data_IF_878578884692
#
_entry.id   IF_878578884692
#
_cell.length_a   1.000
_cell.length_b   1.000
_cell.length_c   1.000
_cell.angle_alpha   90.00
_cell.angle_beta   90.00
_cell.angle_gamma   90.00
#
_symmetry.space_group_name_H-M   'P 1'
#
loop_
_entity.id
_entity.type
_entity.pdbx_description
1 polymer ?
#
# COMPACT_ATOMS: atom_id res chain seq x y z
N UNK A 1 7.04 -14.95 4.88
CA UNK A 1 7.57 -14.60 3.53
C UNK A 1 8.22 -16.37 3.07
N UNK A 2 7.22 -17.16 3.00
CA UNK A 2 7.50 -18.35 2.98
C UNK A 2 7.15 -18.74 2.00
N UNK A 3 5.95 -18.40 1.38
CA UNK A 3 5.17 -18.61 -0.06
C UNK A 3 6.20 -17.47 -1.27
N UNK A 4 7.04 -16.60 -1.03
CA UNK A 4 7.71 -15.80 -1.78
C UNK A 4 8.92 -17.12 -2.49
N UNK A 5 8.44 -17.42 -4.11
CA UNK A 5 9.47 -18.06 -4.65
C UNK A 5 10.30 -17.66 -5.62
N UNK A 6 10.29 -15.81 -5.28
CA UNK A 6 11.36 -15.25 -5.86
C UNK A 6 11.03 -15.31 -7.57
N UNK A 7 10.14 -15.34 -8.26
CA UNK A 7 9.73 -14.87 -9.48
C UNK A 7 9.97 -13.19 -9.75
N UNK A 8 9.93 -12.63 -9.21
CA UNK A 8 10.42 -11.12 -9.70
C UNK A 8 9.34 -10.17 -9.98
N UNK A 9 8.34 -10.98 -10.60
CA UNK A 9 7.35 -10.37 -11.67
C UNK A 9 6.58 -9.30 -10.67
N UNK A 10 6.66 -9.19 -9.52
CA UNK A 10 6.21 -8.31 -8.68
C UNK A 10 6.47 -6.65 -8.82
N UNK A 11 8.00 -7.22 -8.77
CA UNK A 11 9.24 -6.01 -9.15
C UNK A 11 8.41 -5.04 -10.01
N UNK A 12 8.27 -5.59 -11.31
CA UNK A 12 7.94 -4.86 -12.27
C UNK A 12 5.92 -4.78 -12.03
N UNK A 13 5.73 -5.49 -12.07
CA UNK A 13 4.28 -5.60 -11.80
C UNK A 13 4.00 -3.94 -10.82
N UNK A 14 4.65 -3.18 -9.49
CA UNK A 14 4.27 -2.35 -9.17
C UNK A 14 4.51 -1.12 -9.81
N UNK A 15 3.46 -0.15 -9.71
CA UNK A 15 3.65 0.98 -10.33
C UNK A 15 4.63 1.99 -9.71
N UNK A 16 4.56 1.95 -8.71
CA UNK A 16 5.64 2.93 -7.82
C UNK A 16 6.71 2.65 -7.74
N UNK A 17 7.26 1.28 -8.12
CA UNK A 17 8.73 0.26 -8.01
C UNK A 17 8.85 0.34 -6.36
N UNK A 18 7.83 -0.17 -5.30
CA UNK A 18 7.86 -0.25 -4.06
C UNK A 18 7.89 -1.60 -3.51
N UNK A 19 8.70 -2.45 -4.84
CA UNK A 19 8.74 -3.86 -4.08
C UNK A 19 10.41 -3.72 -4.81
N UNK A 20 11.42 -4.84 -3.71
CA UNK A 20 12.38 -4.56 -3.67
C UNK A 20 12.66 -6.31 -3.62
N UNK A 21 13.86 -6.41 -4.62
CA UNK A 21 14.48 -8.21 -4.39
C UNK A 21 15.56 -7.67 -3.26
N UNK A 22 15.37 -9.25 -2.71
CA UNK A 22 16.71 -9.37 -1.15
C UNK A 22 17.43 -10.06 -2.59
N UNK A 23 18.33 -9.58 -2.89
CA UNK A 23 19.68 -10.61 -3.94
C UNK A 23 20.02 -11.91 -2.49
N UNK A 24 20.12 -11.64 -1.32
CA UNK A 24 20.86 -12.09 -0.70
C UNK A 24 19.74 -13.84 -0.17
N UNK A 25 18.64 -13.11 0.55
CA UNK A 25 17.59 -13.98 0.67
C UNK A 25 16.79 -14.74 -0.52
N UNK A 26 16.85 -14.59 -1.58
CA UNK A 26 16.41 -14.48 -3.25
C UNK A 26 14.84 -14.34 -2.84
N UNK A 27 14.46 -13.34 -2.50
CA UNK A 27 12.75 -12.88 -1.91
C UNK A 27 12.65 -11.18 -2.43
N UNK A 28 11.73 -11.02 -2.30
CA UNK A 28 10.94 -9.73 -2.76
C UNK A 28 10.53 -9.36 -1.45
N UNK A 29 10.51 -8.10 -0.81
CA UNK A 29 10.45 -7.45 0.44
C UNK A 29 9.97 -6.31 -0.09
N UNK A 30 8.94 -5.59 1.06
CA UNK A 30 8.56 -4.27 0.63
C UNK A 30 7.76 -3.68 2.04
N UNK A 31 7.76 -2.60 1.78
CA UNK A 31 7.14 -1.81 3.16
C UNK A 31 5.70 -2.57 3.91
N UNK A 32 6.06 -2.95 5.22
CA UNK A 32 4.77 -3.47 6.27
C UNK A 32 4.28 -2.53 6.42
N UNK A 33 4.04 -1.55 5.95
CA UNK A 33 3.26 -0.48 6.63
C UNK A 33 3.16 -0.41 8.37
N UNK A 34 4.82 -0.79 9.38
CA UNK A 34 5.04 -1.18 10.36
C UNK A 34 3.56 -1.97 11.39
N UNK A 35 3.18 -2.88 10.56
CA UNK A 35 2.01 -3.83 11.60
C UNK A 35 2.14 -3.69 12.68
N UNK A 36 3.53 -4.62 13.38
CA UNK A 36 4.17 -4.68 15.18
C UNK A 36 3.48 -3.17 15.65
N UNK A 37 3.56 -2.39 15.40
CA UNK A 37 3.67 -0.86 16.01
C UNK A 37 1.72 -0.53 15.59
N UNK A 38 1.01 -0.53 14.26
CA UNK A 38 -0.20 -0.65 14.55
C UNK A 38 -0.93 -1.54 15.01
N UNK A 39 -0.82 -2.42 15.63
CA UNK A 39 -1.66 -3.37 16.02
C UNK A 39 -1.85 -3.31 17.61
N UNK A 40 -0.66 -2.21 18.49
CA UNK A 40 -0.99 -2.03 19.52
C UNK A 40 -0.79 -0.38 19.27
N UNK A 41 -1.81 0.12 18.40
CA UNK A 41 -1.99 2.06 18.37
C UNK A 41 -0.84 2.38 18.16
N UNK A 42 0.21 2.07 17.77
CA UNK A 42 1.08 2.99 18.06
C UNK A 42 1.59 3.80 16.17
N UNK A 43 1.83 4.98 16.12
CA UNK A 43 2.31 5.43 14.20
C UNK A 43 2.96 4.74 13.88
N UNK A 44 3.09 4.83 12.30
CA UNK A 44 4.36 3.65 11.77
C UNK A 44 5.68 4.70 12.07
N UNK A 45 7.02 4.01 12.21
CA UNK A 45 8.24 4.73 12.32
C UNK A 45 8.37 5.94 11.67
N UNK A 46 8.27 5.80 10.26
CA UNK A 46 7.94 7.27 9.03
C UNK A 46 7.20 8.23 9.54
N UNK A 47 6.07 7.81 10.00
CA UNK A 47 5.58 9.10 10.45
C UNK A 47 5.90 9.59 11.41
N UNK A 48 5.97 8.82 12.97
CA UNK A 48 6.91 9.46 14.20
C UNK A 48 7.95 10.28 13.87
N UNK A 49 8.61 9.70 13.17
CA UNK A 49 10.17 10.24 13.16
C UNK A 49 9.96 11.76 11.93
N UNK A 50 8.71 11.73 11.77
CA UNK A 50 8.70 13.04 10.47
C UNK A 50 8.85 14.42 11.16
N UNK A 51 10.09 14.92 10.89
CA UNK A 51 10.41 16.35 11.08
C UNK A 51 9.06 16.97 10.96
N UNK A 52 9.11 17.28 9.91
CA UNK A 52 7.92 18.48 8.83
C UNK A 52 6.29 18.35 9.75
N UNK A 53 5.74 16.54 10.29
CA UNK A 53 4.72 16.86 11.14
C UNK A 53 3.53 16.74 9.64
N UNK A 54 4.18 16.27 8.42
CA UNK A 54 3.28 16.49 7.74
C UNK A 54 2.46 15.01 7.71
N UNK A 55 2.46 14.09 8.06
CA UNK A 55 1.83 12.76 7.94
C UNK A 55 0.74 12.42 8.63
N UNK A 56 -0.16 12.04 8.39
CA UNK A 56 -1.47 11.68 9.01
C UNK A 56 -1.19 10.37 9.02
N UNK A 57 -2.31 9.90 9.81
CA UNK A 57 -2.96 8.68 10.02
C UNK A 57 -4.21 8.61 10.44
N UNK A 58 -5.07 7.75 9.74
CA UNK A 58 -6.28 8.10 10.01
C UNK A 58 -6.88 6.40 9.43
N UNK A 59 -7.96 5.99 9.87
CA UNK A 59 -8.52 4.98 9.74
C UNK A 59 -9.64 5.37 8.55
N UNK A 60 -9.78 4.41 7.11
CA UNK A 60 -10.72 4.55 6.04
C UNK A 60 -11.51 3.55 6.02
N UNK A 61 -13.19 3.82 6.62
CA UNK A 61 -13.55 2.63 6.01
C UNK A 61 -14.19 2.34 4.22
N UNK A 62 -14.55 1.42 3.86
CA UNK A 62 -14.33 1.45 1.90
C UNK A 62 -15.13 0.17 1.92
N UNK A 63 -15.79 0.56 0.43
CA UNK A 63 -16.69 -0.83 0.28
C UNK A 63 -15.84 -2.09 -0.67
N UNK A 64 -15.48 -2.63 -0.47
CA UNK A 64 -14.71 -3.65 -0.87
C UNK A 64 -15.30 -3.95 -1.93
N UNK A 65 -16.35 -4.09 -2.39
CA UNK A 65 -17.23 -5.25 -3.61
C UNK A 65 -17.01 -3.86 -4.65
N UNK A 66 -17.01 -2.66 -4.32
CA UNK A 66 -17.00 -2.14 -5.38
C UNK A 66 -15.61 -1.26 -6.22
N UNK A 67 -15.01 -1.77 -5.51
CA UNK A 67 -13.59 -1.24 -5.82
C UNK A 67 -13.04 -1.89 -7.63
N UNK A 68 -13.65 -2.53 -7.82
CA UNK A 68 -13.25 -3.33 -9.23
C UNK A 68 -13.85 -2.47 -10.48
N UNK A 69 -15.36 -1.58 -9.83
CA UNK A 69 -15.66 -1.06 -10.63
C UNK A 69 -14.92 0.72 -10.33
N UNK A 70 -14.57 0.72 -9.20
CA UNK A 70 -13.71 1.99 -8.88
C UNK A 70 -12.94 2.24 -10.30
N UNK A 71 -11.63 1.35 -9.84
CA UNK A 71 -10.59 0.52 -10.58
C UNK A 71 -10.81 0.67 -11.56
N UNK A 72 -11.50 0.24 -12.78
CA UNK A 72 -11.97 -0.33 -13.95
C UNK A 72 -12.47 1.46 -14.97
N UNK A 73 -12.76 2.31 -14.01
CA UNK A 73 -13.30 3.34 -14.99
C UNK A 73 -12.53 3.69 -16.39
N UNK A 74 -13.22 4.14 -17.76
CA UNK A 74 -12.91 4.48 -18.65
C UNK A 74 -11.96 5.28 -18.96
N UNK A 75 -11.86 6.33 -18.14
CA UNK A 75 -11.37 7.61 -18.17
C UNK A 75 -10.60 7.79 -17.06
N UNK A 76 -8.94 7.73 -17.24
CA UNK A 76 -8.13 7.61 -15.93
C UNK A 76 -8.91 8.94 -15.31
N UNK A 77 -9.15 10.32 -15.71
CA UNK A 77 -9.41 11.36 -15.15
C UNK A 77 -10.18 11.20 -14.24
N UNK A 78 -11.44 10.33 -13.74
CA UNK A 78 -12.58 10.64 -13.16
C UNK A 78 -12.02 9.08 -11.78
N UNK A 79 -11.09 8.41 -11.98
CA UNK A 79 -10.62 7.87 -11.19
C UNK A 79 -10.64 8.66 -9.54
N UNK A 80 -9.97 9.10 -9.54
CA UNK A 80 -10.07 10.41 -7.71
C UNK A 80 -11.63 10.18 -7.72
N UNK A 81 -12.04 10.48 -8.21
CA UNK A 81 -13.63 10.73 -7.79
C UNK A 81 -14.06 9.58 -7.28
N UNK A 82 -14.29 8.30 -8.00
CA UNK A 82 -14.80 7.16 -8.06
C UNK A 82 -13.63 6.54 -6.87
N UNK A 83 -12.78 6.60 -6.51
CA UNK A 83 -12.23 6.09 -5.74
C UNK A 83 -12.56 6.93 -4.17
N UNK A 84 -12.85 7.94 -4.39
CA UNK A 84 -13.63 8.39 -3.28
C UNK A 84 -14.92 8.36 -3.07
N UNK A 85 -15.54 7.81 -3.84
CA UNK A 85 -17.17 7.26 -3.64
C UNK A 85 -17.39 5.83 -3.18
N UNK A 86 -16.28 5.10 -2.88
CA UNK A 86 -15.79 4.25 -2.38
C UNK A 86 -16.04 4.21 -0.62
N UNK A 87 -15.47 5.17 -0.11
CA UNK A 87 -15.13 5.76 1.32
C UNK A 87 -16.47 5.99 1.80
N UNK A 88 -16.59 5.65 3.09
CA UNK A 88 -17.43 5.66 3.81
C UNK A 88 -17.48 6.50 4.98
#
# INVERSE_FOLDING_TARGET
QDHCRGWRMCVSGCPYKKVFFNHHSGKAEKCTLCYPRLEVGQPTVCSETCVGRLRYLGVLLYDADHVTWAASQPDPRTLYAAQRDILL
#
